data_IF_354150808717
#
_entry.id   IF_354150808717
#
_cell.length_a   1.000
_cell.length_b   1.000
_cell.length_c   1.000
_cell.angle_alpha   90.00
_cell.angle_beta   90.00
_cell.angle_gamma   90.00
#
_symmetry.space_group_name_H-M   'P 1'
#
loop_
_entity.id
_entity.type
_entity.pdbx_description
1 polymer ?
#
# COMPACT_ATOMS: atom_id res chain seq x y z
N UNK A 1 -1.49 7.07 11.07
CA UNK A 1 -1.66 5.83 10.83
C UNK A 1 -3.11 5.03 10.53
N UNK A 2 -3.70 5.71 11.24
CA UNK A 2 -5.12 5.37 11.02
C UNK A 2 -5.57 6.34 9.68
N UNK A 3 -4.98 7.35 9.10
CA UNK A 3 -5.16 8.30 8.12
C UNK A 3 -4.90 7.91 6.89
N UNK A 4 -3.99 7.17 7.16
CA UNK A 4 -2.72 6.44 5.75
C UNK A 4 -3.71 5.04 5.67
N UNK A 5 -4.15 4.00 6.84
CA UNK A 5 -5.41 3.09 6.47
C UNK A 5 -6.24 3.60 6.12
N UNK A 6 -6.86 4.28 6.33
CA UNK A 6 -8.38 5.10 5.81
C UNK A 6 -8.08 5.10 4.34
N UNK A 7 -6.98 5.94 3.66
CA UNK A 7 -6.96 6.66 2.48
C UNK A 7 -6.76 5.28 1.61
N UNK A 8 -5.67 4.01 2.20
CA UNK A 8 -5.29 3.34 1.38
C UNK A 8 -6.89 2.11 1.31
N UNK A 9 -7.91 2.09 2.49
CA UNK A 9 -8.68 1.67 1.97
C UNK A 9 -9.55 1.54 0.83
N UNK A 10 -9.74 3.05 1.08
CA UNK A 10 -10.80 3.86 0.36
C UNK A 10 -10.45 3.72 -1.32
N UNK A 11 -8.57 3.56 -1.75
CA UNK A 11 -8.56 3.60 -2.45
C UNK A 11 -8.81 1.82 -3.15
N UNK A 12 -8.94 0.77 -2.34
CA UNK A 12 -9.15 -0.66 -2.28
C UNK A 12 -10.46 -0.86 -2.74
N UNK A 13 -11.24 0.31 -2.20
CA UNK A 13 -12.67 -0.22 -2.31
C UNK A 13 -13.22 0.29 -3.85
N UNK A 14 -12.69 0.80 -4.63
CA UNK A 14 -12.87 0.86 -6.71
C UNK A 14 -11.93 -0.56 -7.11
N UNK A 15 -11.35 -1.18 -6.37
CA UNK A 15 -10.59 -1.89 -7.29
C UNK A 15 -11.50 -3.95 -7.48
N UNK A 16 -11.12 -4.19 -8.08
CA UNK A 16 -11.78 -5.76 -8.03
C UNK A 16 -11.65 -6.69 -6.58
N UNK A 17 -10.61 -5.97 -5.74
CA UNK A 17 -10.40 -6.92 -4.33
C UNK A 17 -11.39 -6.54 -3.26
N UNK A 18 -12.28 -5.61 -3.24
CA UNK A 18 -13.44 -4.59 -2.58
C UNK A 18 -14.65 -4.91 -3.68
N UNK A 19 -14.52 -5.26 -4.63
CA UNK A 19 -15.68 -5.02 -5.62
C UNK A 19 -16.83 -5.82 -5.25
N UNK A 20 -16.17 -6.76 -4.27
CA UNK A 20 -17.75 -7.40 -3.46
C UNK A 20 -17.65 -7.77 -2.23
N UNK A 21 -16.98 -6.69 -1.40
CA UNK A 21 -17.00 -6.23 -0.12
C UNK A 21 -18.80 -6.25 0.49
N UNK A 22 -19.03 -7.05 1.07
CA UNK A 22 -20.26 -6.84 1.78
C UNK A 22 -21.04 -5.69 2.67
N UNK A 23 -22.01 -5.83 3.56
CA UNK A 23 -22.74 -4.40 3.56
C UNK A 23 -21.81 -3.63 5.10
N UNK A 24 -20.51 -4.35 5.65
CA UNK A 24 -19.63 -3.57 6.51
C UNK A 24 -17.98 -3.12 6.18
N UNK A 25 -17.86 -2.70 4.81
CA UNK A 25 -16.79 -2.12 4.57
C UNK A 25 -16.11 -1.16 5.58
N UNK A 26 -16.75 -0.57 6.65
CA UNK A 26 -16.11 0.16 7.57
C UNK A 26 -15.77 -0.50 8.61
N UNK A 27 -16.65 -1.29 8.89
CA UNK A 27 -15.74 -2.43 10.01
C UNK A 27 -14.38 -3.06 9.51
N UNK A 28 -14.24 -3.39 8.10
CA UNK A 28 -12.81 -3.93 8.00
C UNK A 28 -11.94 -2.89 8.30
N UNK A 29 -12.53 -1.73 7.41
CA UNK A 29 -11.19 -0.38 7.95
C UNK A 29 -11.07 -0.29 9.12
N UNK A 30 -12.11 -0.52 10.04
CA UNK A 30 -11.63 -0.03 11.21
C UNK A 30 -10.52 -1.31 12.36
N UNK A 31 -11.17 -2.23 11.69
CA UNK A 31 -10.19 -3.68 11.66
C UNK A 31 -8.92 -3.88 11.55
N UNK A 32 -8.65 -3.25 10.15
CA UNK A 32 -7.02 -3.26 9.43
C UNK A 32 -6.71 -1.92 10.39
N UNK A 33 -7.11 -0.69 10.22
CA UNK A 33 -6.86 0.46 11.36
C UNK A 33 -6.22 0.05 12.62
N UNK A 34 -6.83 -1.18 13.36
CA UNK A 34 -6.14 -1.49 14.61
C UNK A 34 -5.35 -2.31 14.34
N UNK A 35 -4.94 -3.46 13.39
CA UNK A 35 -4.34 -3.72 13.22
C UNK A 35 -3.06 -2.95 12.64
N UNK A 36 -3.09 -2.34 11.99
CA UNK A 36 -1.47 -1.14 11.78
C UNK A 36 -0.98 -0.50 12.72
N UNK A 37 -1.73 -0.13 13.64
CA UNK A 37 -1.44 1.09 14.94
C UNK A 37 -1.08 0.09 15.68
N UNK A 38 -0.91 -1.32 16.33
CA UNK A 38 -0.87 -2.19 17.16
C UNK A 38 0.58 -2.66 16.51
N UNK A 39 0.53 -2.83 15.13
CA UNK A 39 1.99 -3.80 14.23
C UNK A 39 3.15 -2.51 14.49
N UNK A 40 2.49 -0.79 13.96
CA UNK A 40 3.36 -0.12 14.33
C UNK A 40 4.10 0.46 16.34
N UNK A 41 3.50 -0.30 16.63
CA UNK A 41 3.82 -0.18 18.54
C UNK A 41 2.79 1.24 19.10
N UNK A 42 1.72 1.09 18.53
CA UNK A 42 0.42 1.95 19.01
C UNK A 42 0.33 0.79 20.33
N UNK A 43 -1.33 1.63 20.99
CA UNK A 43 -2.06 0.77 21.83
C UNK A 43 -2.30 -0.15 21.48
N UNK A 44 -2.77 -1.64 22.05
CA UNK A 44 -2.91 -3.14 21.77
C UNK A 44 -4.68 -2.95 20.98
N UNK A 45 -5.31 -1.83 20.19
CA UNK A 45 -6.17 -2.23 20.14
C UNK A 45 -7.03 -3.31 19.04
N UNK A 46 -6.18 -3.87 18.12
CA UNK A 46 -6.04 -5.18 17.75
C UNK A 46 -6.43 -6.27 18.56
N UNK A 47 -5.53 -6.73 19.42
CA UNK A 47 -5.52 -7.26 20.62
C UNK A 47 -6.68 -7.73 21.47
N UNK A 48 -7.26 -6.40 21.69
CA UNK A 48 -7.82 -6.30 23.11
C UNK A 48 -9.65 -6.32 22.30
N UNK A 49 -9.40 -6.14 21.05
CA UNK A 49 -10.83 -6.24 20.49
C UNK A 49 -11.31 -7.63 19.52
N UNK A 50 -10.38 -7.79 19.08
CA UNK A 50 -10.32 -8.92 18.18
C UNK A 50 -9.73 -10.30 18.34
N UNK A 51 -8.49 -10.68 19.60
CA UNK A 51 -7.95 -11.74 20.01
C UNK A 51 -8.93 -13.14 19.96
N UNK A 52 -10.12 -13.06 19.93
CA UNK A 52 -11.10 -14.45 19.58
C UNK A 52 -10.71 -14.87 18.44
N UNK A 53 -9.55 -14.39 17.21
CA UNK A 53 -8.47 -15.15 16.44
C UNK A 53 -8.58 -16.34 16.90
N UNK A 54 -9.30 -17.33 16.62
CA UNK A 54 -8.54 -18.64 16.65
C UNK A 54 -6.90 -19.15 16.26
N UNK A 55 -6.25 -19.67 16.75
CA UNK A 55 -4.63 -19.89 15.60
C UNK A 55 -5.40 -20.38 14.30
N UNK A 56 -5.32 -19.65 13.66
CA UNK A 56 -5.72 -20.27 12.32
C UNK A 56 -6.73 -19.50 11.51
N UNK A 57 -7.20 -18.44 12.16
CA UNK A 57 -8.38 -17.78 11.43
C UNK A 57 -7.83 -16.61 10.41
N UNK A 58 -6.61 -16.82 10.39
CA UNK A 58 -6.12 -15.59 9.42
C UNK A 58 -6.16 -14.30 9.56
N UNK A 59 -5.45 -13.14 9.06
CA UNK A 59 -5.86 -11.76 8.50
C UNK A 59 -7.35 -11.55 7.87
N UNK A 60 -7.86 -10.68 7.91
CA UNK A 60 -9.33 -10.87 7.00
C UNK A 60 -9.46 -10.94 5.61
N UNK A 61 -8.06 -10.81 4.95
CA UNK A 61 -8.07 -10.72 3.54
C UNK A 61 -7.38 -11.67 3.22
N UNK A 62 -7.57 -12.17 2.23
CA UNK A 62 -6.77 -13.43 1.52
C UNK A 62 -6.63 -12.92 0.15
N UNK A 63 -5.18 -12.53 0.00
CA UNK A 63 -4.76 -11.61 -1.30
C UNK A 63 -4.31 -13.46 -2.98
N UNK A 64 -4.94 -12.88 -4.00
CA UNK A 64 -4.17 -13.62 -5.08
C UNK A 64 -2.92 -12.85 -5.07
N UNK A 65 -2.17 -13.31 -6.53
CA UNK A 65 -1.03 -12.69 -6.66
C UNK A 65 -1.10 -11.33 -7.17
N UNK A 66 -2.25 -10.92 -8.28
CA UNK A 66 -2.53 -9.91 -8.92
C UNK A 66 -2.94 -8.57 -7.28
N UNK A 67 -4.22 -9.64 -6.63
CA UNK A 67 -4.27 -8.53 -5.90
C UNK A 67 -3.69 -8.00 -4.78
N UNK A 68 -1.89 -8.90 -4.20
CA UNK A 68 -0.94 -8.63 -3.79
C UNK A 68 -0.71 -7.13 -4.44
N UNK A 69 -0.50 -7.17 -5.61
CA UNK A 69 0.29 -6.12 -6.63
C UNK A 69 -0.84 -4.51 -6.43
N UNK A 70 -1.97 -4.92 -6.89
CA UNK A 70 -3.17 -4.22 -6.81
C UNK A 70 -3.06 -3.56 -4.92
N UNK A 71 -2.90 -4.04 -3.81
CA UNK A 71 -2.65 -3.74 -2.56
C UNK A 71 -1.40 -3.02 -2.50
N UNK A 72 -0.29 -3.00 -3.02
CA UNK A 72 0.93 -2.52 -2.99
C UNK A 72 1.09 -1.20 -4.11
N UNK A 73 0.73 -1.43 -5.24
CA UNK A 73 0.79 0.62 -5.86
C UNK A 73 -0.42 1.06 -5.22
N UNK A 74 -1.72 0.67 -4.53
CA UNK A 74 -2.66 1.35 -4.02
C UNK A 74 -2.02 1.69 -2.51
N UNK A 75 -1.22 0.95 -1.95
CA UNK A 75 -0.38 1.82 -0.70
C UNK A 75 0.59 2.50 -0.86
N UNK A 76 1.02 2.76 -2.09
CA UNK A 76 2.19 3.59 -2.45
C UNK A 76 1.72 4.70 -2.96
N UNK A 77 0.99 5.08 -3.30
CA UNK A 77 -0.21 5.97 -3.57
C UNK A 77 -0.87 6.94 -2.34
N UNK A 78 -0.88 5.85 -1.52
CA UNK A 78 -1.93 6.55 -0.20
C UNK A 78 -0.80 7.11 0.25
N UNK A 79 0.41 6.59 0.82
CA UNK A 79 1.43 8.04 0.72
C UNK A 79 1.88 9.00 0.35
N UNK A 80 1.43 9.29 -0.50
CA UNK A 80 1.35 10.42 -1.51
C UNK A 80 -0.06 11.55 -0.99
N UNK A 81 -0.77 10.77 -1.17
CA UNK A 81 -2.68 10.96 -0.25
C UNK A 81 -2.25 11.66 1.23
N UNK A 82 -1.88 11.05 2.07
CA UNK A 82 -1.55 11.25 3.22
C UNK A 82 -0.04 11.79 4.09
N UNK A 83 0.46 12.41 2.37
CA UNK A 83 2.03 13.19 2.79
C UNK A 83 3.09 13.02 3.61
N UNK A 84 3.26 11.09 3.70
CA UNK A 84 4.18 10.65 4.48
C UNK A 84 5.59 10.63 4.04
N UNK A 85 6.14 11.20 5.36
CA UNK A 85 8.13 11.67 4.63
C UNK A 85 8.73 10.29 4.45
N UNK A 86 9.38 10.36 3.66
CA UNK A 86 10.16 9.29 2.92
C UNK A 86 10.76 8.42 3.32
N UNK A 87 12.04 8.99 4.81
CA UNK A 87 12.10 8.28 5.62
C UNK A 87 11.03 7.25 6.73
N UNK A 88 9.83 7.82 6.78
CA UNK A 88 8.68 6.50 7.17
C UNK A 88 8.07 5.60 6.17
N UNK A 89 7.82 6.58 5.09
CA UNK A 89 7.92 5.36 3.61
C UNK A 89 8.72 4.44 3.46
N UNK A 90 9.73 4.08 3.48
CA UNK A 90 10.65 3.44 3.79
C UNK A 90 10.59 2.23 5.11
N UNK A 91 10.54 2.92 6.11
CA UNK A 91 10.02 1.88 6.88
C UNK A 91 8.94 1.59 7.16
N UNK A 92 8.14 2.23 6.91
CA UNK A 92 6.61 1.02 6.74
C UNK A 92 6.76 0.26 5.40
N UNK A 93 7.21 0.33 4.19
CA UNK A 93 7.67 -0.14 2.91
C UNK A 93 8.47 -1.76 3.38
N UNK A 94 9.20 -1.10 4.21
CA UNK A 94 10.25 -2.44 4.80
C UNK A 94 9.46 -3.47 5.48
N UNK A 95 8.50 -3.20 6.24
CA UNK A 95 7.48 -3.76 7.12
C UNK A 95 6.44 -4.82 6.36
N UNK A 96 5.48 -3.61 5.70
CA UNK A 96 4.36 -3.85 4.35
C UNK A 96 4.28 -4.85 3.55
N UNK A 97 5.57 -4.70 2.83
CA UNK A 97 5.48 -5.37 1.33
C UNK A 97 6.26 -7.16 2.10
N UNK A 98 6.87 -7.63 2.84
CA UNK A 98 7.00 -8.91 4.18
C UNK A 98 5.49 -9.53 3.87
N UNK A 99 4.51 -8.82 4.74
CA UNK A 99 3.75 -8.49 5.18
C UNK A 99 2.50 -8.94 4.36
N UNK A 100 2.01 -8.46 3.12
CA UNK A 100 1.94 -8.64 1.76
C UNK A 100 1.58 -9.94 1.54
N UNK A 101 3.23 -10.56 2.01
CA UNK A 101 3.12 -12.41 1.34
C UNK A 101 2.32 -13.24 2.30
N UNK A 102 2.35 -13.07 3.18
CA UNK A 102 1.66 -13.38 4.68
C UNK A 102 -0.02 -12.86 4.23
N UNK A 103 0.13 -12.13 3.58
CA UNK A 103 -1.39 -12.20 3.06
C UNK A 103 -2.21 -13.01 2.32
N UNK A 104 -1.00 -13.50 1.43
CA UNK A 104 -1.69 -14.31 0.05
C UNK A 104 -2.94 -15.53 0.57
N UNK A 105 -3.20 -15.74 -0.07
CA UNK A 105 -4.00 -17.19 -0.02
C UNK A 105 -3.11 -18.31 -0.06
N UNK A 106 -3.20 -19.53 0.38
CA UNK A 106 -2.03 -20.58 0.76
C UNK A 106 -1.51 -20.83 -0.89
N UNK A 107 -3.07 -21.02 -1.85
CA UNK A 107 -2.26 -21.55 -3.45
C UNK A 107 -1.48 -20.42 -3.94
N UNK A 108 -1.68 -19.34 -3.38
CA UNK A 108 -0.51 -18.09 -4.41
C UNK A 108 0.55 -17.88 -3.71
N UNK A 109 0.90 -18.62 -2.53
CA UNK A 109 2.11 -18.89 -1.12
C UNK A 109 3.25 -19.65 -2.54
N UNK A 110 4.26 -19.05 -2.92
CA UNK A 110 5.22 -19.69 -3.77
C UNK A 110 6.63 -18.92 -3.25
N UNK A 111 7.60 -19.38 -3.22
CA UNK A 111 8.85 -18.71 -3.66
C UNK A 111 9.44 -17.90 -4.39
N UNK A 112 8.99 -18.23 -5.74
CA UNK A 112 8.88 -17.24 -6.72
C UNK A 112 8.63 -15.90 -6.87
N UNK A 113 7.49 -15.56 -5.64
CA UNK A 113 6.75 -14.04 -6.12
C UNK A 113 8.16 -13.04 -6.39
N UNK A 114 7.15 -12.13 -7.00
CA UNK A 114 8.11 -11.23 -7.21
C UNK A 114 8.14 -10.12 -5.57
N UNK A 115 9.89 -9.79 -5.52
CA UNK A 115 9.57 -8.99 -4.83
C UNK A 115 9.96 -7.61 -4.96
N UNK A 116 8.90 -6.50 -3.69
CA UNK A 116 9.15 -5.33 -4.17
C UNK A 116 10.50 -4.28 -3.22
N UNK A 117 11.62 -4.16 -3.27
CA UNK A 117 12.11 -3.27 -2.60
C UNK A 117 11.41 -1.24 -2.53
N UNK A 118 12.20 -1.04 -1.41
CA UNK A 118 11.41 0.37 -1.64
C UNK A 118 12.16 0.95 -2.53
N UNK A 119 13.50 0.91 -3.08
CA UNK A 119 13.94 1.91 -3.61
C UNK A 119 13.86 1.56 -5.43
N UNK A 120 13.40 -0.16 -5.79
CA UNK A 120 13.07 -0.49 -6.46
C UNK A 120 11.50 0.56 -6.97
N UNK A 121 10.28 0.22 -6.06
CA UNK A 121 9.11 1.05 -6.45
C UNK A 121 9.59 2.28 -6.55
N UNK A 122 10.61 2.80 -5.29
CA UNK A 122 10.45 4.62 -5.71
C UNK A 122 11.12 5.47 -6.87
N UNK A 123 11.80 4.08 -7.41
CA UNK A 123 12.50 4.69 -9.24
C UNK A 123 11.33 4.34 -10.23
N UNK A 124 10.17 3.95 -9.71
CA UNK A 124 9.18 3.47 -11.03
C UNK A 124 8.35 4.99 -10.81
N UNK A 125 8.11 5.70 -9.44
CA UNK A 125 7.51 6.96 -9.37
C UNK A 125 8.29 8.46 -9.33
N UNK A 126 9.50 8.06 -9.88
CA UNK A 126 10.63 9.43 -9.74
C UNK A 126 10.29 9.86 -10.87
N UNK A 127 9.55 10.84 -10.92
CA UNK A 127 9.47 11.49 -11.91
C UNK A 127 10.89 11.88 -12.48
N UNK A 128 11.30 11.82 -13.59
CA UNK A 128 12.36 12.44 -14.57
C UNK A 128 12.05 13.44 -14.37
N UNK A 129 13.68 14.44 -13.81
CA UNK A 129 14.50 16.03 -14.23
C UNK A 129 13.35 16.07 -15.39
N UNK A 130 12.58 17.62 -15.27
CA UNK A 130 11.74 18.12 -16.29
C UNK A 130 13.41 18.72 -17.29
N UNK A 131 13.70 18.01 -18.53
CA UNK A 131 14.43 18.87 -19.36
C UNK A 131 14.11 20.03 -19.69
N UNK A 132 15.08 20.80 -19.03
CA UNK A 132 15.04 22.44 -19.82
C UNK A 132 14.61 22.57 -21.35
N UNK A 133 13.56 23.40 -21.49
CA UNK A 133 13.47 23.35 -22.65
C UNK A 133 14.43 24.30 -23.49
N UNK A 134 15.24 23.71 -25.16
CA UNK A 134 16.13 23.76 -25.71
C UNK A 134 15.83 25.20 -25.95
N UNK A 135 17.02 26.00 -25.50
CA UNK A 135 16.87 27.49 -25.70
C UNK A 135 16.39 28.11 -26.70
N UNK A 136 15.42 28.77 -27.23
CA UNK A 136 14.84 28.73 -28.71
C UNK A 136 15.94 29.41 -29.42
N UNK A 137 16.39 28.91 -30.94
CA UNK A 137 16.75 29.55 -32.13
C UNK A 137 16.01 30.64 -32.14
N UNK A 138 16.89 31.79 -31.99
CA UNK A 138 16.88 33.19 -32.28
C UNK A 138 16.55 33.06 -34.12
N UNK A 139 15.45 33.03 -34.32
CA UNK A 139 15.96 33.48 -35.89
C UNK A 139 15.75 35.37 -36.07
N UNK A 140 17.45 34.94 -36.10
CA UNK A 140 18.04 36.32 -36.28
C UNK A 140 18.18 35.85 -37.80
N UNK A 141 17.80 36.41 -38.93
CA UNK A 141 17.81 35.82 -40.25
C UNK A 141 17.14 36.83 -41.52
N UNK A 142 17.18 37.83 -41.26
CA UNK A 142 17.28 38.64 -43.30
C UNK A 142 15.53 38.24 -43.28
N UNK A 143 15.07 39.62 -43.57
CA UNK A 143 14.99 40.40 -45.22
C UNK A 143 14.22 41.90 -44.48
#
# INVERSE_FOLDING_TARGET
MRDLVACHMARLKTTPLFARAGDCFDCIVERVADFVVESCGGPLYFSQRHARLQAGAGLPLLLDEEGRELWLVHLWHAFDDVGLPSALRADFWRWAEPLSVQLLAPHARHDRLTRYSYDTVQSWFAMPPAQPDPPGRDRTGAR
#
